data_IF_172665933101
#
_entry.id   IF_172665933101
#
_cell.length_a   1.000
_cell.length_b   1.000
_cell.length_c   1.000
_cell.angle_alpha   90.00
_cell.angle_beta   90.00
_cell.angle_gamma   90.00
#
_symmetry.space_group_name_H-M   'P 1'
#
loop_
_entity.id
_entity.type
_entity.pdbx_description
1 polymer ?
#
# COMPACT_ATOMS: atom_id res chain seq x y z
N UNK A 1 19.62 18.25 -66.87
CA UNK A 1 20.56 18.23 -65.62
C UNK A 1 19.57 18.46 -64.22
N UNK A 2 17.87 18.60 -64.68
CA UNK A 2 17.53 19.25 -62.99
C UNK A 2 16.66 17.66 -62.73
N UNK A 3 16.42 16.12 -63.32
CA UNK A 3 16.07 15.34 -63.21
C UNK A 3 17.73 14.90 -62.41
N UNK A 4 18.48 14.41 -62.46
CA UNK A 4 19.50 13.99 -61.44
C UNK A 4 19.49 14.45 -60.34
N UNK A 5 19.58 16.37 -60.19
CA UNK A 5 19.50 16.44 -58.92
C UNK A 5 17.92 15.84 -57.88
N UNK A 6 17.15 15.38 -58.32
CA UNK A 6 15.91 15.08 -57.76
C UNK A 6 16.11 13.70 -57.06
N UNK A 7 17.08 12.91 -58.40
CA UNK A 7 17.14 11.68 -57.32
C UNK A 7 18.27 11.32 -56.80
N UNK A 8 18.79 12.03 -56.51
CA UNK A 8 19.88 12.67 -55.19
C UNK A 8 19.55 12.78 -54.13
N UNK A 9 18.46 14.00 -54.12
CA UNK A 9 17.72 14.28 -53.07
C UNK A 9 16.65 13.18 -52.33
N UNK A 10 16.27 12.48 -53.13
CA UNK A 10 14.99 11.23 -52.62
C UNK A 10 15.92 10.02 -52.03
N UNK A 11 17.41 9.86 -52.53
CA UNK A 11 18.49 8.81 -52.24
C UNK A 11 19.33 9.44 -50.38
N UNK A 12 19.22 10.75 -50.84
CA UNK A 12 20.01 11.17 -49.55
C UNK A 12 18.77 11.39 -48.29
N UNK A 13 16.99 11.56 -48.51
CA UNK A 13 16.29 11.30 -48.06
C UNK A 13 15.92 9.93 -47.54
N UNK A 14 16.11 9.00 -48.02
CA UNK A 14 16.35 7.68 -48.03
C UNK A 14 17.44 7.04 -46.85
N UNK A 15 18.31 7.73 -47.02
CA UNK A 15 19.43 7.76 -45.75
C UNK A 15 18.99 8.27 -44.44
N UNK A 16 19.18 9.47 -44.48
CA UNK A 16 18.39 9.75 -43.05
C UNK A 16 17.08 9.26 -42.15
N UNK A 17 16.16 8.36 -42.98
CA UNK A 17 15.08 7.56 -42.47
C UNK A 17 16.03 6.50 -41.80
N UNK A 18 17.19 6.43 -42.10
CA UNK A 18 17.73 4.70 -42.02
C UNK A 18 18.82 4.74 -40.83
N UNK A 19 18.76 6.10 -39.88
CA UNK A 19 19.85 6.39 -38.77
C UNK A 19 19.15 6.36 -37.59
N UNK A 20 18.19 5.51 -37.16
CA UNK A 20 17.37 5.43 -36.03
C UNK A 20 17.02 3.87 -35.40
N UNK A 21 17.65 3.02 -36.64
CA UNK A 21 17.44 1.14 -35.89
C UNK A 21 18.48 0.87 -36.02
N UNK A 22 19.50 1.28 -34.91
CA UNK A 22 20.27 0.25 -34.50
C UNK A 22 19.56 -0.37 -32.94
N UNK A 23 19.02 -1.30 -33.47
CA UNK A 23 18.29 -1.74 -32.24
C UNK A 23 18.82 -2.54 -30.56
N UNK A 24 19.83 -1.73 -30.71
CA UNK A 24 20.73 -1.69 -29.24
C UNK A 24 20.31 -0.27 -28.92
N UNK A 25 18.60 -0.09 -28.23
CA UNK A 25 18.27 0.45 -27.28
C UNK A 25 18.95 -0.18 -25.96
N UNK A 26 19.86 0.38 -25.30
CA UNK A 26 20.25 0.03 -24.30
C UNK A 26 18.84 0.65 -23.43
N UNK A 27 18.30 -0.82 -22.67
CA UNK A 27 16.74 -0.53 -21.96
C UNK A 27 17.57 0.15 -21.11
N UNK A 28 17.47 1.32 -20.21
CA UNK A 28 17.71 2.15 -19.65
C UNK A 28 18.11 0.97 -17.82
N UNK A 29 18.58 0.52 -17.75
CA UNK A 29 19.30 -0.33 -16.49
C UNK A 29 17.88 0.40 -15.50
N UNK A 30 16.66 0.27 -15.62
CA UNK A 30 15.90 1.11 -14.72
C UNK A 30 16.49 1.28 -13.14
N UNK A 31 16.51 2.83 -13.16
CA UNK A 31 17.25 3.28 -11.68
C UNK A 31 16.44 2.27 -10.83
N UNK A 32 17.21 1.18 -9.91
CA UNK A 32 16.57 0.27 -9.34
C UNK A 32 16.17 0.75 -8.09
N UNK A 33 14.67 0.66 -8.03
CA UNK A 33 13.57 1.19 -6.68
C UNK A 33 14.75 0.79 -5.55
N UNK A 34 14.53 1.21 -4.26
CA UNK A 34 15.41 1.16 -3.32
C UNK A 34 16.77 0.83 -3.40
N UNK A 35 17.11 0.30 -2.25
CA UNK A 35 18.73 0.08 -2.49
C UNK A 35 19.25 -1.01 -2.16
N UNK A 36 19.77 -1.45 -3.37
CA UNK A 36 20.28 -3.40 -4.00
C UNK A 36 21.46 -3.44 -2.96
N UNK A 37 22.00 -2.70 -2.34
CA UNK A 37 23.33 -3.32 -1.39
C UNK A 37 22.87 -3.59 -0.26
N UNK A 38 21.85 -3.32 -0.01
CA UNK A 38 21.15 -3.91 1.57
C UNK A 38 21.30 -5.47 1.59
N UNK A 39 21.72 -5.96 2.67
CA UNK A 39 21.69 -7.49 3.42
C UNK A 39 21.39 -7.86 4.64
N UNK A 40 20.16 -8.29 4.96
CA UNK A 40 19.74 -8.98 6.02
C UNK A 40 20.73 -8.96 7.13
N UNK A 41 20.01 -8.74 8.09
CA UNK A 41 21.35 -8.70 9.50
C UNK A 41 20.08 -9.72 10.49
N UNK A 42 19.61 -9.43 11.59
CA UNK A 42 18.81 -9.77 12.62
C UNK A 42 17.32 -9.50 11.79
N UNK A 43 16.91 -10.46 11.67
CA UNK A 43 15.11 -10.37 11.19
C UNK A 43 14.30 -10.61 12.73
N UNK A 44 13.38 -10.09 12.51
CA UNK A 44 12.18 -9.97 13.02
C UNK A 44 10.59 -10.13 12.42
N UNK A 45 9.78 -10.68 12.78
CA UNK A 45 8.55 -10.64 12.49
C UNK A 45 7.77 -9.68 12.74
N UNK A 46 6.47 -8.89 12.45
CA UNK A 46 5.69 -7.70 12.36
C UNK A 46 5.30 -8.33 14.10
N UNK A 47 4.66 -9.84 14.36
CA UNK A 47 4.16 -9.34 15.58
C UNK A 47 5.13 -10.04 16.58
N UNK A 48 6.78 -9.70 16.81
CA UNK A 48 7.48 -9.71 17.68
C UNK A 48 7.63 -7.96 17.56
N UNK A 49 7.67 -7.31 16.12
CA UNK A 49 8.14 -5.90 16.66
C UNK A 49 7.29 -5.18 17.06
N UNK A 50 5.58 -5.88 16.76
CA UNK A 50 4.19 -5.12 17.78
C UNK A 50 4.32 -5.39 19.44
N UNK A 51 4.70 -6.91 19.54
CA UNK A 51 4.97 -6.85 20.76
C UNK A 51 6.07 -6.13 21.40
N UNK A 52 7.55 -5.94 20.84
CA UNK A 52 8.59 -5.23 21.57
C UNK A 52 7.81 -3.83 21.65
N UNK A 53 7.22 -3.04 20.60
CA UNK A 53 6.84 -1.57 20.99
C UNK A 53 5.35 -1.63 21.43
N UNK A 54 4.73 -2.18 22.08
CA UNK A 54 3.72 -2.59 22.15
C UNK A 54 3.03 -1.05 23.07
N UNK A 55 3.78 -0.41 23.91
CA UNK A 55 3.96 0.60 25.05
C UNK A 55 3.57 1.78 24.18
N UNK A 56 4.31 2.39 23.01
CA UNK A 56 4.56 3.07 22.34
C UNK A 56 3.64 3.16 21.42
N UNK A 57 2.72 1.91 20.77
CA UNK A 57 1.64 1.51 19.68
C UNK A 57 0.79 2.14 20.53
N UNK A 58 0.17 1.43 21.91
CA UNK A 58 -1.01 1.65 22.28
C UNK A 58 -1.33 3.41 22.89
N UNK A 59 0.15 3.83 23.43
CA UNK A 59 -0.21 5.02 23.87
C UNK A 59 0.00 6.72 22.52
N UNK A 60 -0.39 6.03 21.54
CA UNK A 60 -0.38 6.77 20.26
C UNK A 60 1.21 7.81 20.64
N UNK A 61 2.19 7.34 21.13
CA UNK A 61 3.98 7.71 20.46
C UNK A 61 4.64 6.70 19.98
N UNK A 62 6.00 7.06 19.81
CA UNK A 62 6.64 6.82 18.63
C UNK A 62 7.90 6.62 19.46
N UNK A 63 8.83 5.67 18.72
CA UNK A 63 10.29 5.28 19.26
C UNK A 63 11.38 4.85 18.08
N UNK A 64 12.49 5.73 18.43
CA UNK A 64 13.07 4.94 17.20
C UNK A 64 14.06 3.57 17.29
N UNK A 65 13.63 2.93 16.24
CA UNK A 65 14.60 1.48 16.14
C UNK A 65 15.92 1.77 16.03
N UNK A 66 16.65 1.49 17.02
CA UNK A 66 17.94 2.02 17.34
C UNK A 66 19.10 0.66 17.01
N UNK A 67 18.15 -0.81 16.97
CA UNK A 67 18.88 -2.04 16.64
C UNK A 67 19.31 -2.24 15.45
N UNK A 68 20.11 -2.96 14.90
CA UNK A 68 20.34 -3.59 13.34
C UNK A 68 19.07 -4.59 13.31
N UNK A 69 17.39 -4.28 13.06
CA UNK A 69 16.74 -5.44 13.11
C UNK A 69 15.98 -5.66 11.64
N UNK A 70 15.75 -6.13 10.94
CA UNK A 70 15.43 -6.29 9.55
C UNK A 70 14.16 -7.35 9.50
N UNK A 71 13.16 -6.71 8.45
CA UNK A 71 11.75 -6.87 8.43
C UNK A 71 12.20 -7.97 6.52
N UNK A 72 11.42 -8.98 6.69
CA UNK A 72 11.17 -9.40 5.22
C UNK A 72 9.45 -9.76 5.89
N UNK A 73 8.59 -8.94 4.40
CA UNK A 73 7.82 -8.84 3.83
C UNK A 73 7.04 -8.57 3.10
N UNK A 74 5.95 -8.95 2.15
CA UNK A 74 5.37 -9.34 1.07
C UNK A 74 4.50 -7.89 1.15
N UNK A 75 4.04 -7.15 0.14
CA UNK A 75 2.87 -6.10 0.28
C UNK A 75 1.57 -6.45 -0.35
N UNK A 76 0.62 -6.22 0.60
CA UNK A 76 -0.55 -6.56 0.74
C UNK A 76 -1.66 -5.92 -0.02
N UNK A 77 -0.99 -3.99 0.46
CA UNK A 77 -1.82 -2.89 -0.03
C UNK A 77 -0.69 -1.86 -0.45
N UNK A 78 -1.18 -0.96 -1.53
CA UNK A 78 -0.41 0.36 -1.73
C UNK A 78 -1.67 1.41 -2.20
N UNK A 79 -0.98 2.37 -2.99
CA UNK A 79 -1.57 3.51 -3.76
C UNK A 79 -2.01 3.64 -5.03
N UNK A 80 -1.84 2.26 -5.43
CA UNK A 80 -2.14 1.89 -6.73
C UNK A 80 -3.82 2.36 -7.42
N UNK A 81 -4.47 2.24 -6.46
CA UNK A 81 -5.97 2.86 -6.14
C UNK A 81 -6.62 3.87 -5.61
N UNK A 82 -5.42 4.93 -5.18
CA UNK A 82 -5.49 5.84 -4.59
C UNK A 82 -6.42 6.00 -3.35
N UNK A 83 -6.38 4.69 -2.73
CA UNK A 83 -7.50 4.89 -1.21
C UNK A 83 -6.81 4.79 -0.23
N UNK A 84 -5.17 4.09 -0.34
CA UNK A 84 -3.69 4.35 0.72
C UNK A 84 -2.84 5.26 0.35
N UNK A 85 -3.64 6.52 0.82
CA UNK A 85 -2.89 7.91 0.41
C UNK A 85 -1.48 7.89 1.38
N UNK A 86 -0.13 7.72 0.58
CA UNK A 86 0.91 7.64 0.64
C UNK A 86 1.17 6.71 2.17
N UNK A 87 0.70 5.66 1.93
CA UNK A 87 0.39 4.32 3.00
C UNK A 87 1.28 3.62 2.05
N UNK A 88 1.56 2.19 2.73
CA UNK A 88 2.66 0.96 2.68
C UNK A 88 1.79 0.21 3.23
N UNK A 89 1.11 -1.36 2.41
CA UNK A 89 0.24 -2.06 3.71
C UNK A 89 1.72 -3.39 3.64
N UNK A 90 2.07 -3.75 4.52
CA UNK A 90 2.69 -5.07 4.34
C UNK A 90 2.37 -6.16 5.20
N UNK A 91 2.72 -7.75 4.76
CA UNK A 91 2.39 -8.41 6.06
C UNK A 91 3.84 -9.49 5.57
N UNK A 92 4.15 -10.18 6.89
CA UNK A 92 4.97 -11.40 6.86
C UNK A 92 4.42 -12.81 7.30
N UNK A 93 2.78 -12.92 7.41
CA UNK A 93 2.16 -14.40 8.12
C UNK A 93 1.95 -13.86 9.47
N UNK A 94 3.02 -13.44 10.49
CA UNK A 94 1.98 -13.10 11.68
C UNK A 94 1.33 -12.17 12.00
N UNK A 95 1.30 -11.10 11.32
CA UNK A 95 0.99 -9.70 11.34
C UNK A 95 0.74 -9.07 9.77
N UNK A 96 0.19 -7.69 10.24
CA UNK A 96 0.32 -6.93 9.05
C UNK A 96 0.96 -5.42 10.19
N UNK A 97 1.28 -4.67 9.33
CA UNK A 97 2.02 -3.47 9.30
C UNK A 97 1.78 -2.38 8.37
N UNK A 98 1.22 -1.03 9.26
CA UNK A 98 1.30 0.34 7.93
C UNK A 98 2.56 1.03 7.97
N UNK A 99 3.48 1.58 6.83
CA UNK A 99 4.28 2.25 6.59
C UNK A 99 3.51 3.18 5.66
N UNK A 100 4.03 4.25 6.08
CA UNK A 100 3.72 5.94 6.48
C UNK A 100 5.41 6.33 5.85
N UNK A 101 4.78 6.62 3.96
CA UNK A 101 5.91 7.13 3.18
C UNK A 101 5.57 8.16 2.33
N UNK A 102 5.87 9.60 2.41
CA UNK A 102 5.92 10.38 1.87
C UNK A 102 6.59 10.78 0.34
N UNK A 103 5.66 9.91 -0.61
CA UNK A 103 5.50 9.72 -1.57
C UNK A 103 4.12 8.87 -2.41
N UNK A 104 4.34 9.24 -3.73
CA UNK A 104 3.29 8.57 -4.40
C UNK A 104 3.43 7.88 -5.04
N UNK A 105 2.75 6.51 -5.70
CA UNK A 105 3.02 5.92 -7.13
C UNK A 105 3.65 4.82 -6.70
N UNK A 106 3.75 4.27 -5.04
CA UNK A 106 4.64 3.53 -4.54
C UNK A 106 4.00 2.14 -5.36
N UNK A 107 2.58 1.85 -5.79
CA UNK A 107 2.02 0.77 -6.59
C UNK A 107 2.53 0.45 -7.68
N UNK A 108 3.19 1.34 -8.57
CA UNK A 108 4.12 0.99 -9.72
C UNK A 108 5.34 0.61 -9.39
N UNK A 109 5.96 0.73 -8.27
CA UNK A 109 7.20 -0.11 -8.07
C UNK A 109 7.32 -1.26 -6.97
N UNK A 110 6.15 -1.35 -6.41
CA UNK A 110 5.66 -1.69 -5.52
C UNK A 110 4.21 -2.99 -4.93
N UNK A 111 4.03 -3.55 -6.18
CA UNK A 111 2.44 -4.23 -6.72
C UNK A 111 2.24 -5.40 -5.39
N UNK A 112 1.44 -5.42 -5.34
CA UNK A 112 0.81 -6.56 -4.26
C UNK A 112 1.37 -7.82 -5.00
N UNK A 113 2.30 -8.36 -3.48
CA UNK A 113 2.73 -9.41 -3.40
C UNK A 113 4.38 -9.35 -4.05
N UNK A 114 4.90 -8.14 -4.00
CA UNK A 114 6.27 -7.73 -4.14
C UNK A 114 6.68 -7.83 -2.84
N UNK A 115 7.76 -9.06 -2.80
CA UNK A 115 9.00 -9.17 -1.27
C UNK A 115 10.02 -8.07 -1.09
N UNK A 116 9.74 -7.60 -0.08
CA UNK A 116 10.67 -6.08 0.56
C UNK A 116 11.37 -6.99 1.76
N UNK A 117 12.61 -6.77 1.31
CA UNK A 117 13.66 -6.63 2.94
C UNK A 117 13.83 -5.02 2.92
N UNK A 118 13.61 -4.60 4.61
CA UNK A 118 13.38 -3.60 5.23
C UNK A 118 14.46 -3.68 6.18
N UNK A 119 15.39 -2.55 6.12
CA UNK A 119 16.45 -2.54 7.38
C UNK A 119 15.57 -0.94 8.20
N UNK A 120 15.18 -1.59 9.52
CA UNK A 120 14.66 -0.66 10.22
C UNK A 120 15.10 -0.03 10.92
N UNK A 121 16.99 -0.30 11.47
CA UNK A 121 17.79 0.35 12.31
C UNK A 121 17.15 2.07 11.89
N UNK A 122 17.34 2.90 12.44
CA UNK A 122 16.71 4.48 12.96
C UNK A 122 15.79 4.76 11.76
N UNK A 123 14.81 4.21 11.55
CA UNK A 123 13.52 4.21 11.50
C UNK A 123 12.32 4.88 12.47
N UNK A 124 11.27 5.16 12.38
CA UNK A 124 10.73 5.00 13.86
C UNK A 124 8.99 4.39 13.55
N UNK A 125 8.99 3.83 14.86
CA UNK A 125 7.82 2.91 15.08
C UNK A 125 6.81 3.26 16.24
N UNK A 126 5.42 3.32 16.14
CA UNK A 126 4.67 3.59 17.25
C UNK A 126 3.17 3.90 16.89
N UNK A 127 2.29 4.63 17.67
CA UNK A 127 0.99 4.33 17.71
C UNK A 127 0.65 5.56 16.41
N UNK A 128 -0.45 5.11 15.39
CA UNK A 128 -1.47 6.16 14.48
C UNK A 128 -2.63 6.05 15.08
N UNK A 129 -3.90 6.55 15.79
CA UNK A 129 -4.41 6.25 16.52
C UNK A 129 -4.71 4.99 16.82
N UNK A 130 -3.95 4.50 17.41
CA UNK A 130 -3.32 3.36 18.63
C UNK A 130 -3.32 2.39 17.43
N UNK A 131 -2.84 2.48 16.01
CA UNK A 131 -2.45 1.57 15.22
C UNK A 131 -0.81 1.46 14.95
N UNK A 132 -0.85 0.49 15.18
CA UNK A 132 1.05 0.44 14.66
C UNK A 132 1.27 0.97 13.30
N UNK A 133 2.15 1.50 13.21
CA UNK A 133 2.71 2.20 12.13
C UNK A 133 4.32 2.21 12.31
N UNK A 134 4.91 2.04 10.96
CA UNK A 134 6.36 2.47 10.87
C UNK A 134 6.05 3.70 9.90
N UNK A 135 7.42 4.87 10.11
CA UNK A 135 7.24 6.13 9.71
C UNK A 135 8.58 7.04 10.07
N UNK A 136 8.58 8.24 9.73
CA UNK A 136 9.19 9.48 10.06
C UNK A 136 8.75 10.00 11.33
N UNK A 137 9.37 11.20 11.63
CA UNK A 137 9.04 12.47 12.50
C UNK A 137 7.87 13.71 12.08
N UNK A 138 6.67 13.81 12.14
CA UNK A 138 6.37 15.09 11.26
C UNK A 138 5.60 16.16 12.56
N UNK A 139 5.86 17.19 13.03
CA UNK A 139 5.31 17.92 14.31
C UNK A 139 5.32 17.44 15.14
N UNK A 140 6.51 17.05 15.72
CA UNK A 140 6.78 15.82 17.18
C UNK A 140 6.18 14.65 17.13
N UNK A 141 5.44 14.12 16.22
CA UNK A 141 4.52 13.01 16.54
C UNK A 141 4.77 11.73 15.18
N UNK A 142 4.56 10.73 15.62
CA UNK A 142 5.03 9.87 14.10
C UNK A 142 4.36 10.32 13.00
N UNK A 143 4.87 10.27 11.80
CA UNK A 143 4.44 10.91 10.47
C UNK A 143 5.03 9.81 9.28
N UNK A 144 4.78 10.41 8.22
CA UNK A 144 5.65 9.85 6.96
C UNK A 144 7.31 9.87 6.88
N UNK A 145 7.51 8.62 6.62
CA UNK A 145 9.12 9.00 6.19
C UNK A 145 9.27 9.79 4.68
N UNK A 146 10.46 10.45 4.77
CA UNK A 146 10.68 10.74 2.98
C UNK A 146 11.02 9.76 2.24
N UNK A 147 10.20 9.90 1.18
CA UNK A 147 10.54 9.05 0.31
C UNK A 147 12.32 8.73 -0.31
N UNK A 148 13.32 9.79 -0.28
CA UNK A 148 14.43 9.38 0.21
C UNK A 148 14.84 8.11 0.59
N UNK A 149 15.02 8.88 2.61
CA UNK A 149 14.88 8.00 3.29
C UNK A 149 14.44 6.12 2.96
N UNK A 150 13.18 6.37 3.07
CA UNK A 150 12.47 4.87 2.53
C UNK A 150 13.16 3.99 1.31
N UNK A 151 13.88 4.89 0.20
CA UNK A 151 14.74 4.34 -0.69
C UNK A 151 15.91 3.53 -0.12
N UNK A 152 16.25 4.40 0.62
CA UNK A 152 17.52 4.09 1.07
C UNK A 152 17.52 2.70 2.52
N UNK A 153 16.32 2.61 2.97
CA UNK A 153 16.06 1.49 3.57
C UNK A 153 15.42 -0.36 3.56
N UNK A 154 14.85 0.31 2.18
CA UNK A 154 14.18 -0.36 1.47
C UNK A 154 15.02 -1.30 0.49
N UNK A 155 15.23 -2.87 -0.17
CA UNK A 155 15.32 -3.55 -1.13
C UNK A 155 13.91 -4.74 -1.21
N UNK A 156 13.73 -4.52 -2.76
CA UNK A 156 12.98 -5.19 -3.48
C UNK A 156 13.67 -6.49 -4.10
N UNK A 157 12.94 -7.62 -3.70
CA UNK A 157 13.41 -8.89 -3.45
C UNK A 157 12.38 -9.43 -4.79
N UNK A 158 13.00 -9.95 -6.34
CA UNK A 158 12.33 -10.31 -7.26
C UNK A 158 12.95 -12.26 -7.27
N UNK A 159 11.92 -13.20 -7.18
CA UNK A 159 11.86 -14.41 -7.28
C UNK A 159 12.88 -15.25 -7.88
N UNK A 160 13.50 -14.58 -8.80
CA UNK A 160 14.92 -15.06 -9.30
C UNK A 160 16.58 -14.74 -8.59
N UNK A 161 15.98 -13.72 -7.57
CA UNK A 161 17.37 -13.72 -6.70
C UNK A 161 17.05 -14.93 -5.59
N UNK A 162 18.67 -15.18 -5.31
CA UNK A 162 19.14 -15.91 -4.27
C UNK A 162 17.93 -15.56 -2.96
N UNK A 163 18.20 -14.51 -2.44
CA UNK A 163 17.57 -13.56 -1.23
C UNK A 163 15.97 -14.29 -1.10
N UNK A 164 15.45 -14.64 -2.56
CA UNK A 164 13.63 -14.93 -2.30
C UNK A 164 13.35 -16.22 -1.51
N UNK A 165 14.48 -16.92 -1.32
CA UNK A 165 14.81 -18.24 -0.59
C UNK A 165 14.31 -17.87 0.67
N UNK A 166 14.46 -16.74 1.42
CA UNK A 166 14.38 -16.61 2.58
C UNK A 166 13.59 -16.14 3.00
N UNK A 167 12.47 -15.94 1.90
CA UNK A 167 11.16 -15.71 2.08
C UNK A 167 10.07 -17.02 2.27
N UNK A 168 10.52 -18.07 1.60
CA UNK A 168 10.08 -19.67 1.54
C UNK A 168 8.50 -19.22 1.09
N UNK A 169 7.43 -19.61 1.95
CA UNK A 169 5.86 -19.49 1.00
C UNK A 169 5.20 -18.38 1.27
N UNK A 170 6.29 -17.41 1.90
CA UNK A 170 5.45 -16.05 1.73
C UNK A 170 4.43 -15.18 1.47
N UNK A 171 3.67 -15.09 1.10
CA UNK A 171 2.87 -14.73 0.10
C UNK A 171 1.47 -13.73 0.67
N UNK A 172 0.75 -13.34 0.06
CA UNK A 172 -0.41 -12.46 0.27
C UNK A 172 -1.48 -13.78 0.89
N UNK A 173 -1.66 -13.23 1.81
CA UNK A 173 -3.20 -14.04 2.77
C UNK A 173 -4.26 -12.77 2.89
N UNK A 174 -5.37 -13.97 3.05
CA UNK A 174 -6.38 -12.71 3.51
C UNK A 174 -7.16 -13.91 4.58
N UNK A 175 -7.53 -12.92 5.72
CA UNK A 175 -8.21 -13.58 6.93
C UNK A 175 -10.07 -13.26 6.96
N UNK A 176 -10.59 -13.94 7.57
CA UNK A 176 -12.06 -13.06 7.65
C UNK A 176 -11.57 -12.48 8.98
N UNK A 177 -12.35 -11.24 8.74
CA UNK A 177 -12.49 -9.96 9.62
C UNK A 177 -13.44 -10.20 10.94
N UNK A 178 -12.86 -9.83 12.38
CA UNK A 178 -13.50 -10.49 13.70
C UNK A 178 -13.36 -9.14 14.50
N UNK A 179 -14.22 -8.51 14.58
CA UNK A 179 -14.22 -7.23 15.41
C UNK A 179 -13.70 -7.88 17.08
N UNK A 180 -13.53 -8.77 17.19
CA UNK A 180 -13.03 -9.14 18.54
C UNK A 180 -11.92 -9.80 18.60
N UNK A 181 -11.02 -9.94 17.40
CA UNK A 181 -9.47 -9.62 17.73
C UNK A 181 -9.06 -8.33 17.77
N UNK A 182 -7.49 -8.58 18.29
CA UNK A 182 -6.98 -7.49 18.46
C UNK A 182 -6.38 -6.47 17.19
N UNK A 183 -6.18 -5.37 17.85
CA UNK A 183 -5.35 -4.95 16.43
C UNK A 183 -3.64 -5.60 15.89
N UNK A 184 -3.32 -6.23 16.79
CA UNK A 184 -2.27 -6.66 15.96
C UNK A 184 -2.34 -8.20 15.47
N UNK A 185 -3.60 -8.40 15.37
CA UNK A 185 -3.89 -9.54 14.66
C UNK A 185 -4.34 -9.16 13.45
N UNK A 186 -4.98 -8.35 13.09
CA UNK A 186 -5.38 -7.65 11.93
C UNK A 186 -5.13 -6.92 11.45
N UNK A 187 -5.00 -5.45 11.78
CA UNK A 187 -4.52 -4.20 11.01
C UNK A 187 -3.15 -4.57 10.66
N UNK A 188 -3.33 -3.80 9.30
CA UNK A 188 -2.16 -4.13 8.22
C UNK A 188 -2.29 -5.01 7.25
N UNK A 189 -3.75 -6.11 7.80
CA UNK A 189 -3.93 -7.13 6.67
C UNK A 189 -4.36 -7.35 5.66
N UNK A 190 -4.76 -7.87 5.00
CA UNK A 190 -6.35 -8.50 4.04
C UNK A 190 -6.89 -8.78 4.66
N UNK A 191 -8.25 -8.14 5.20
CA UNK A 191 -9.66 -8.88 5.73
C UNK A 191 -10.76 -9.15 4.70
N UNK A 192 -11.47 -10.00 4.87
CA UNK A 192 -12.77 -10.30 4.00
C UNK A 192 -13.80 -10.28 5.14
N UNK A 193 -14.82 -9.29 4.67
CA UNK A 193 -16.29 -8.71 5.43
C UNK A 193 -16.75 -9.68 4.45
N UNK A 194 -18.07 -10.63 5.17
CA UNK A 194 -19.05 -11.48 4.39
C UNK A 194 -20.47 -10.73 5.08
N UNK A 195 -21.59 -11.15 4.37
CA UNK A 195 -22.42 -10.27 4.34
C UNK A 195 -23.09 -9.11 5.25
N UNK A 196 -22.19 -8.18 5.02
CA UNK A 196 -22.11 -6.54 5.49
C UNK A 196 -23.00 -5.90 4.65
N UNK A 197 -23.93 -5.10 5.14
CA UNK A 197 -25.10 -4.02 4.83
C UNK A 197 -24.06 -2.87 5.09
N UNK A 198 -23.69 -1.71 3.88
CA UNK A 198 -23.09 -0.58 3.68
C UNK A 198 -24.42 0.32 3.93
N UNK A 199 -24.01 1.49 4.37
CA UNK A 199 -24.72 2.61 5.36
C UNK A 199 -24.54 3.55 3.73
N UNK A 200 -26.03 3.89 3.34
CA UNK A 200 -26.04 4.65 1.96
C UNK A 200 -26.39 6.05 2.18
N UNK A 201 -26.01 6.32 3.73
CA UNK A 201 -26.75 7.52 3.79
C UNK A 201 -26.14 9.06 3.01
N UNK A 202 -27.47 9.87 2.76
CA UNK A 202 -27.28 10.91 1.84
C UNK A 202 -26.90 10.49 0.39
N UNK A 203 -26.34 9.74 -0.14
CA UNK A 203 -26.69 8.99 -1.54
C UNK A 203 -25.64 7.63 -1.67
N UNK A 204 -26.13 7.22 -2.78
CA UNK A 204 -25.55 5.82 -2.59
C UNK A 204 -24.34 5.10 -3.63
N UNK A 205 -23.57 6.93 -3.72
CA UNK A 205 -22.26 6.60 -4.28
C UNK A 205 -21.29 6.18 -2.93
N UNK A 206 -20.03 5.83 -3.18
CA UNK A 206 -19.42 5.51 -2.02
C UNK A 206 -18.80 6.07 -1.32
N UNK A 207 -18.16 7.22 -2.46
CA UNK A 207 -17.15 8.19 -2.19
C UNK A 207 -17.50 9.40 -2.67
N UNK A 208 -18.49 10.04 -2.53
CA UNK A 208 -18.96 11.31 -3.51
C UNK A 208 -18.08 12.84 -2.69
N UNK A 209 -17.76 13.44 -3.52
CA UNK A 209 -17.00 14.84 -3.29
C UNK A 209 -17.85 16.16 -3.12
N UNK A 210 -18.98 15.81 -3.76
CA UNK A 210 -20.28 17.34 -4.18
C UNK A 210 -20.57 17.78 -2.91
N UNK A 211 -20.99 17.42 -1.62
CA UNK A 211 -21.07 17.55 -0.40
C UNK A 211 -22.48 16.67 0.22
N UNK A 212 -22.97 15.91 -0.20
CA UNK A 212 -23.80 14.75 -0.07
C UNK A 212 -23.92 14.38 1.28
N UNK A 213 -22.43 14.21 1.52
CA UNK A 213 -22.02 13.48 2.63
C UNK A 213 -20.70 14.13 3.50
N UNK A 214 -20.90 14.04 4.51
CA UNK A 214 -19.58 14.98 5.53
C UNK A 214 -17.84 14.05 5.00
N UNK A 215 -16.89 14.69 4.62
CA UNK A 215 -15.95 14.11 5.11
C UNK A 215 -14.98 14.45 6.07
N UNK A 216 -14.14 12.93 6.41
CA UNK A 216 -12.80 13.41 7.61
C UNK A 216 -11.82 13.05 6.80
N UNK A 217 -10.80 14.00 6.33
CA UNK A 217 -9.62 13.78 5.96
C UNK A 217 -9.59 13.65 4.43
N UNK A 218 -10.53 14.10 3.60
CA UNK A 218 -11.03 13.71 2.21
C UNK A 218 -11.23 12.03 2.11
N UNK A 219 -11.81 11.67 2.95
CA UNK A 219 -12.31 10.13 3.05
C UNK A 219 -13.70 10.50 3.35
N UNK A 220 -14.65 9.07 2.76
CA UNK A 220 -16.03 9.14 3.36
C UNK A 220 -15.93 7.59 4.15
N UNK A 221 -16.91 7.70 5.61
CA UNK A 221 -16.64 6.66 6.37
C UNK A 221 -18.25 6.47 5.60
N UNK A 222 -17.95 5.23 5.26
CA UNK A 222 -19.64 4.53 5.20
C UNK A 222 -19.91 3.13 6.29
N UNK A 223 -20.70 3.63 7.27
CA UNK A 223 -21.24 2.39 8.34
C UNK A 223 -21.21 1.24 7.59
N UNK A 224 -20.35 0.22 8.37
CA UNK A 224 -20.55 -1.28 7.85
C UNK A 224 -21.63 -1.64 9.16
N UNK A 225 -23.21 -2.73 8.97
CA UNK A 225 -23.54 -3.40 9.65
C UNK A 225 -23.47 -4.86 9.25
N UNK A 226 -24.14 -5.87 10.37
CA UNK A 226 -24.81 -7.18 9.71
C UNK A 226 -22.92 -8.00 9.51
N UNK A 227 -23.62 -9.34 9.05
CA UNK A 227 -22.49 -10.20 8.88
C UNK A 227 -21.10 -10.28 9.72
N UNK A 228 -19.82 -9.96 9.66
CA UNK A 228 -18.84 -9.85 10.59
C UNK A 228 -18.63 -8.73 10.96
N UNK A 229 -18.96 -7.29 10.23
CA UNK A 229 -18.23 -6.14 10.73
C UNK A 229 -17.94 -5.66 12.11
N UNK A 230 -18.86 -6.33 13.00
CA UNK A 230 -19.00 -5.76 14.56
C UNK A 230 -19.62 -4.32 14.58
N UNK A 231 -19.96 -3.62 15.56
CA UNK A 231 -20.37 -2.43 16.37
C UNK A 231 -19.65 -1.31 15.97
N UNK A 232 -18.39 -1.51 15.21
CA UNK A 232 -17.95 0.00 15.15
C UNK A 232 -16.68 -0.42 14.02
N UNK A 233 -17.34 -0.32 13.24
CA UNK A 233 -16.71 -0.89 11.71
C UNK A 233 -17.32 0.18 10.26
N UNK A 234 -16.11 0.87 9.73
CA UNK A 234 -16.40 1.49 9.05
C UNK A 234 -15.81 1.02 7.47
N UNK A 235 -16.78 1.49 6.10
CA UNK A 235 -15.79 1.37 5.02
C UNK A 235 -15.23 2.84 4.87
N UNK A 236 -14.17 2.84 4.78
CA UNK A 236 -13.13 4.14 4.28
C UNK A 236 -12.55 4.45 3.19
N UNK A 237 -13.11 5.38 2.12
CA UNK A 237 -13.01 5.88 0.99
C UNK A 237 -12.34 7.11 0.76
N UNK A 238 -11.51 6.97 0.08
CA UNK A 238 -10.79 8.74 -0.32
C UNK A 238 -11.41 8.84 -1.51
N UNK A 239 -11.99 10.32 -1.55
CA UNK A 239 -12.46 11.03 -2.44
C UNK A 239 -11.78 10.99 -3.66
N UNK A 240 -10.52 10.40 -3.77
CA UNK A 240 -9.61 10.66 -4.93
C UNK A 240 -9.40 9.19 -5.23
N UNK A 241 -10.19 7.93 -4.90
CA UNK A 241 -10.20 6.90 -5.15
C UNK A 241 -10.42 6.79 -6.42
N UNK A 242 -9.87 5.57 -7.23
CA UNK A 242 -10.28 5.57 -8.64
C UNK A 242 -11.38 5.06 -8.55
N UNK A 243 -12.30 4.20 -7.86
CA UNK A 243 -13.07 3.61 -7.49
C UNK A 243 -14.55 4.47 -7.02
N UNK A 244 -14.20 5.62 -6.94
CA UNK A 244 -15.22 6.76 -5.40
C UNK A 244 -16.72 6.62 -6.31
N UNK A 245 -16.99 6.20 -7.61
CA UNK A 245 -18.02 6.70 -7.90
C UNK A 245 -19.17 5.30 -7.78
N UNK A 246 -18.04 4.26 -7.45
CA UNK A 246 -18.77 3.17 -7.70
C UNK A 246 -20.33 2.96 -6.54
N UNK A 247 -21.55 2.74 -7.02
CA UNK A 247 -22.92 2.68 -6.27
C UNK A 247 -22.89 1.27 -5.52
N UNK A 248 -23.41 1.77 -3.93
CA UNK A 248 -23.28 1.17 -2.89
C UNK A 248 -24.88 0.31 -2.94
N UNK A 249 -24.55 -1.62 -3.51
CA UNK A 249 -26.11 -2.07 -3.33
C UNK A 249 -27.08 -1.94 -2.01
N UNK A 250 -27.94 -2.25 -2.44
CA UNK A 250 -29.15 -2.35 -1.09
C UNK A 250 -28.90 -3.88 -0.43
N UNK A 251 -28.38 -4.32 -0.67
CA UNK A 251 -28.30 -6.21 -0.74
C UNK A 251 -26.84 -6.38 -0.12
N UNK A 252 -27.06 -7.13 1.30
CA UNK A 252 -25.81 -7.24 1.92
C UNK A 252 -24.39 -7.84 0.71
N UNK A 253 -23.02 -7.75 1.20
CA UNK A 253 -22.49 -7.81 -0.05
C UNK A 253 -21.31 -8.63 1.47
N UNK A 254 -20.08 -9.33 0.18
CA UNK A 254 -18.72 -9.39 0.33
C UNK A 254 -17.58 -8.51 0.20
N UNK A 255 -17.12 -7.83 0.74
CA UNK A 255 -15.43 -6.80 0.28
C UNK A 255 -14.43 -7.10 0.98
N UNK A 256 -13.34 -7.00 0.63
CA UNK A 256 -12.36 -7.02 0.82
C UNK A 256 -11.26 -6.07 1.65
N UNK A 257 -10.62 -5.75 1.98
CA UNK A 257 -9.91 -4.34 2.10
C UNK A 257 -8.59 -5.10 3.60
N UNK A 258 -7.61 -3.62 3.44
CA UNK A 258 -6.90 -3.48 4.72
C UNK A 258 -7.54 -3.12 5.76
N UNK A 259 -7.38 -4.15 7.01
CA UNK A 259 -8.22 -3.41 7.77
C UNK A 259 -7.01 -2.34 8.57
N UNK A 260 -7.67 -1.29 9.29
CA UNK A 260 -7.20 -0.36 10.05
C UNK A 260 -7.99 -0.33 11.30
N UNK A 261 -7.34 0.42 12.20
CA UNK A 261 -7.83 1.26 13.05
C UNK A 261 -7.81 2.43 13.75
N UNK A 262 -8.60 3.26 13.94
CA UNK A 262 -8.24 4.52 14.40
C UNK A 262 -9.62 5.40 15.66
N UNK A 263 -8.43 5.06 16.90
CA UNK A 263 -9.29 5.09 17.60
C UNK A 263 -10.49 4.49 18.52
N UNK A 264 -10.37 3.34 18.08
CA UNK A 264 -11.42 1.97 18.68
C UNK A 264 -12.58 2.36 17.53
N UNK A 265 -12.18 2.76 16.28
CA UNK A 265 -13.00 1.93 15.34
C UNK A 265 -12.86 1.68 14.29
N UNK A 266 -13.10 1.02 13.92
CA UNK A 266 -11.97 -0.37 12.51
C UNK A 266 -12.61 0.55 11.64
N UNK A 267 -11.55 0.11 10.53
CA UNK A 267 -11.90 1.22 9.02
C UNK A 267 -11.41 0.08 7.98
N UNK A 268 -11.89 -0.23 7.21
CA UNK A 268 -11.42 -1.45 5.86
C UNK A 268 -11.22 -0.64 4.64
N UNK A 269 -10.39 -0.37 4.39
CA UNK A 269 -9.64 0.16 3.13
C UNK A 269 -9.60 -0.66 2.38
N UNK A 270 -10.70 -0.70 1.07
CA UNK A 270 -10.83 -1.50 -0.44
C UNK A 270 -8.87 -0.55 -0.77
N UNK A 271 -8.55 -1.86 -1.25
CA UNK A 271 -7.40 -1.39 -2.24
C UNK A 271 -7.48 -1.13 -3.68
N UNK A 272 -8.46 -1.61 -4.54
CA UNK A 272 -8.94 -1.28 -6.14
C UNK A 272 -10.71 -1.52 -5.87
N UNK A 273 -11.20 -1.32 -6.82
CA UNK A 273 -12.28 -1.65 -7.42
C UNK A 273 -12.98 -3.03 -7.22
N UNK A 274 -11.60 -4.00 -7.37
CA UNK A 274 -11.72 -5.54 -7.33
C UNK A 274 -11.78 -5.87 -5.69
N UNK A 275 -11.56 -5.20 -4.59
CA UNK A 275 -11.98 -5.63 -3.63
C UNK A 275 -13.24 -5.15 -2.90
N UNK A 276 -14.59 -4.73 -4.11
CA UNK A 276 -16.18 -4.74 -4.00
C UNK A 276 -16.77 -5.73 -4.90
N UNK A 277 -17.19 -6.97 -4.51
CA UNK A 277 -17.30 -7.71 -4.73
C UNK A 277 -18.67 -7.84 -6.01
N UNK A 278 -19.51 -6.91 -5.75
CA UNK A 278 -20.82 -6.40 -6.55
C UNK A 278 -20.36 -6.00 -7.91
N UNK A 279 -19.11 -5.15 -7.70
CA UNK A 279 -18.70 -4.60 -9.07
C UNK A 279 -18.22 -5.68 -10.12
N UNK A 280 -18.61 -5.97 -11.21
CA UNK A 280 -18.06 -6.76 -12.09
C UNK A 280 -17.15 -5.78 -13.44
#
# INVERSE_FOLDING_TARGET
MKKQSYIIALLAGLFALASCQDGNWDIPEGIPYGNNDLKAGTTVTIAELQSTYASVISSDNYKQITEDLWLRCVVNGNDYGDNLYKQLSVQDGTGGIIIGINGSDQGAFMPVGQKLLINLKDLYIGGYGNMAQIGGLYNGGLGRMELTEWKQHVRLIMDNMPEAQAFGTMKVDTIDFDPNKTMAQQCGRVVRLSGVTIARDGTPVIAPDDGSVSLVSNCVNRTLSGGNAGKKCVLRTSTYASFKGVTIPTTPVELYGIATIYRGTWQILARTQSDLTWVK
#
